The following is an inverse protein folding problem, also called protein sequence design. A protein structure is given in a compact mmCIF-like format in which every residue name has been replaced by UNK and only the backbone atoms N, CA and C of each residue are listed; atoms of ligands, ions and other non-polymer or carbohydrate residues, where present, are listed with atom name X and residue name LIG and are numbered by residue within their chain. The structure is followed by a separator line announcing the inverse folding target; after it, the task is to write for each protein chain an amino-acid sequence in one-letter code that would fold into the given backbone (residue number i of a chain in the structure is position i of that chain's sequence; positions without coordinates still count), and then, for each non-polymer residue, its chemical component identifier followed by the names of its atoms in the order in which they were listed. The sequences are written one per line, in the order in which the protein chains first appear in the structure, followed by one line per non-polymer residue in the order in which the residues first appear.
data_IF_669570964770
#
_entry.id   IF_669570964770
#
_cell.length_a   1.000
_cell.length_b   1.000
_cell.length_c   1.000
_cell.angle_alpha   90.00
_cell.angle_beta   90.00
_cell.angle_gamma   90.00
#
_symmetry.space_group_name_H-M   'P 1'
#
loop_
_entity.id
_entity.type
_entity.pdbx_description
1 polymer ?
#
# COMPACT_ATOMS: atom_id res chain seq x y z
N UNK A 1 21.07 -16.77 2.64
CA UNK A 1 20.11 -15.72 2.19
C UNK A 1 20.77 -14.81 3.65
N UNK A 2 21.20 -14.01 2.46
CA UNK A 2 21.78 -12.84 3.71
C UNK A 2 20.84 -11.59 3.99
N UNK A 3 20.24 -11.81 5.12
CA UNK A 3 19.45 -10.55 5.34
C UNK A 3 20.71 -9.52 5.57
N UNK A 4 20.39 -8.44 4.13
CA UNK A 4 20.45 -7.24 4.20
C UNK A 4 20.41 -6.62 5.11
N UNK A 5 21.12 -5.93 5.68
CA UNK A 5 20.85 -5.30 7.21
C UNK A 5 20.49 -3.58 6.79
N UNK A 6 19.44 -3.19 6.44
CA UNK A 6 19.00 -1.89 5.83
C UNK A 6 19.29 -1.19 6.56
N UNK A 7 20.08 -0.36 5.95
CA UNK A 7 20.63 1.13 7.12
C UNK A 7 19.82 1.92 7.65
N UNK A 8 19.57 2.46 8.83
CA UNK A 8 19.00 2.99 9.78
C UNK A 8 18.36 4.52 8.92
N UNK A 9 19.63 4.84 8.43
CA UNK A 9 19.13 6.16 7.60
C UNK A 9 18.25 5.79 6.62
N UNK A 10 18.56 4.61 5.53
CA UNK A 10 17.76 4.08 4.24
C UNK A 10 16.19 4.39 4.65
N UNK A 11 15.78 3.62 5.98
CA UNK A 11 14.74 3.50 6.49
C UNK A 11 14.01 4.53 6.78
N UNK A 12 14.42 5.89 7.47
CA UNK A 12 14.73 7.03 7.76
C UNK A 12 13.78 8.24 6.58
N UNK A 13 15.10 8.03 5.31
CA UNK A 13 14.58 8.64 3.99
C UNK A 13 13.22 7.98 3.53
N UNK A 14 13.20 6.55 3.60
CA UNK A 14 11.58 5.78 3.18
C UNK A 14 10.37 6.79 4.09
N UNK A 15 10.64 6.26 4.98
CA UNK A 15 9.48 7.37 5.95
C UNK A 15 9.41 8.69 5.60
N UNK A 16 10.18 9.35 5.02
CA UNK A 16 10.33 10.45 5.03
C UNK A 16 9.79 11.07 3.52
N UNK A 17 9.72 9.96 2.15
CA UNK A 17 9.60 9.80 1.36
C UNK A 17 7.92 9.17 0.88
N UNK A 18 7.24 8.30 1.44
CA UNK A 18 6.09 7.41 1.82
C UNK A 18 5.14 7.76 2.33
N UNK A 19 5.36 8.19 3.76
CA UNK A 19 4.50 8.96 4.76
C UNK A 19 3.22 9.33 4.11
N UNK A 20 1.90 9.32 4.53
CA UNK A 20 0.69 9.50 5.02
C UNK A 20 0.27 10.18 6.13
N UNK A 21 -0.69 10.79 6.02
CA UNK A 21 -1.17 11.35 7.38
C UNK A 21 -2.06 10.35 8.22
N UNK A 22 -2.36 9.25 7.44
CA UNK A 22 -2.90 8.44 8.48
C UNK A 22 -2.22 7.41 8.86
N UNK A 23 -0.82 7.44 8.35
CA UNK A 23 0.34 6.21 8.82
C UNK A 23 0.43 6.63 10.39
N UNK A 24 0.49 8.25 10.29
CA UNK A 24 0.48 8.70 12.08
C UNK A 24 -0.29 8.41 12.91
N UNK A 25 -1.62 8.11 12.39
CA UNK A 25 -2.91 7.93 13.72
C UNK A 25 -2.09 6.47 13.96
N UNK A 26 -2.15 5.50 12.71
CA UNK A 26 -1.63 3.77 12.93
C UNK A 26 -0.54 3.80 13.86
N UNK A 27 0.77 5.24 13.55
CA UNK A 27 1.37 4.85 14.69
C UNK A 27 1.06 5.00 16.15
N UNK A 28 0.62 6.30 15.85
CA UNK A 28 -0.02 7.08 17.09
C UNK A 28 -1.03 5.68 18.28
N UNK A 29 -2.07 4.83 17.90
CA UNK A 29 -2.81 3.96 18.01
C UNK A 29 -1.68 2.72 18.62
N UNK A 30 -0.70 2.60 18.22
CA UNK A 30 0.76 1.24 18.29
C UNK A 30 1.11 1.97 19.32
N UNK A 31 1.75 3.17 19.56
CA UNK A 31 2.68 3.45 20.43
C UNK A 31 1.49 4.03 21.89
N UNK A 32 0.32 3.64 21.76
CA UNK A 32 -0.72 4.14 22.81
C UNK A 32 -0.66 5.93 23.21
N UNK A 33 -0.31 6.69 22.18
CA UNK A 33 -0.05 8.18 22.27
C UNK A 33 -0.75 8.92 21.58
N UNK A 34 -1.15 9.98 21.91
CA UNK A 34 -1.96 11.14 20.54
C UNK A 34 -1.22 11.38 18.89
N UNK A 35 -1.61 11.84 18.11
CA UNK A 35 -0.88 11.81 16.82
C UNK A 35 0.35 12.89 16.22
N UNK A 36 -0.24 13.66 17.11
CA UNK A 36 1.16 15.13 17.39
C UNK A 36 2.21 14.35 18.02
N UNK A 37 2.22 13.78 19.47
CA UNK A 37 3.08 12.89 20.11
C UNK A 37 4.06 11.87 19.28
N UNK A 38 3.02 10.89 18.63
CA UNK A 38 3.99 9.94 17.16
C UNK A 38 4.89 10.61 16.03
N UNK A 39 4.05 12.04 15.51
CA UNK A 39 5.00 12.90 14.88
C UNK A 39 6.24 13.29 15.53
N UNK A 40 6.13 13.87 16.34
CA UNK A 40 7.11 14.16 17.70
C UNK A 40 8.42 12.90 17.50
N UNK A 41 8.18 11.94 17.89
CA UNK A 41 9.12 10.71 18.11
C UNK A 41 9.92 10.65 16.64
N UNK A 42 8.77 10.30 15.11
CA UNK A 42 9.18 10.63 13.96
C UNK A 42 10.46 11.67 13.71
N UNK A 43 10.07 13.08 14.15
CA UNK A 43 11.14 14.19 13.93
C UNK A 43 12.06 13.98 14.62
N UNK A 44 12.14 13.49 15.61
CA UNK A 44 13.41 13.48 17.04
C UNK A 44 13.98 11.82 16.52
N UNK A 45 13.29 11.31 15.29
CA UNK A 45 14.16 10.36 14.83
C UNK A 45 14.07 8.69 15.57
N UNK A 46 13.25 8.89 16.72
CA UNK A 46 13.64 7.76 17.25
C UNK A 46 13.60 6.58 17.16
N UNK A 47 14.46 5.34 17.14
CA UNK A 47 14.32 4.04 15.84
C UNK A 47 13.14 3.54 16.59
N UNK A 48 12.65 3.07 17.61
CA UNK A 48 11.22 2.07 17.86
C UNK A 48 10.03 3.01 17.05
N UNK A 49 9.88 4.44 16.83
CA UNK A 49 8.81 5.39 16.16
C UNK A 49 9.24 4.73 14.56
N UNK A 50 10.45 4.93 14.18
CA UNK A 50 11.07 4.73 12.97
C UNK A 50 11.05 3.67 11.97
N UNK A 51 11.10 2.35 12.60
CA UNK A 51 11.06 1.34 12.76
C UNK A 51 9.53 0.63 12.36
N UNK A 52 8.54 1.03 13.62
CA UNK A 52 7.35 0.63 13.40
C UNK A 52 6.43 1.38 12.59
N UNK A 53 6.67 2.58 12.25
CA UNK A 53 5.95 3.56 11.05
C UNK A 53 6.68 2.98 9.44
N UNK A 54 7.67 2.33 9.69
CA UNK A 54 8.64 1.94 8.35
C UNK A 54 8.16 0.60 8.03
N UNK A 55 7.26 -0.34 9.15
CA UNK A 55 6.32 -1.50 8.73
C UNK A 55 5.20 -1.23 8.08
N UNK A 56 4.48 0.16 8.95
CA UNK A 56 3.06 0.83 8.53
C UNK A 56 3.33 0.54 7.13
N UNK A 57 4.18 1.53 7.27
CA UNK A 57 4.25 2.18 5.15
C UNK A 57 4.10 0.87 4.65
N UNK A 58 5.15 0.08 5.13
CA UNK A 58 5.61 -1.28 3.88
C UNK A 58 4.42 -1.89 3.32
N UNK A 59 3.88 -2.54 4.83
CA UNK A 59 2.69 -3.21 4.17
C UNK A 59 1.17 -2.47 3.83
N UNK A 60 1.05 -1.54 4.37
CA UNK A 60 0.10 -0.32 3.60
C UNK A 60 0.83 -0.39 1.66
N UNK A 61 1.57 -0.05 1.18
CA UNK A 61 1.95 -0.12 0.02
C UNK A 61 2.06 -1.45 -0.28
N UNK A 62 1.97 -2.90 -0.06
CA UNK A 62 2.04 -4.22 -0.24
C UNK A 62 0.34 -4.19 -0.69
N UNK A 63 -0.51 -4.05 0.91
CA UNK A 63 -2.02 -4.34 0.09
C UNK A 63 -2.50 -3.31 -0.76
N UNK A 64 -2.02 -1.59 -1.21
CA UNK A 64 -1.82 -1.25 -2.16
C UNK A 64 -2.12 -1.38 -3.57
N UNK A 65 -0.75 -2.34 -3.74
CA UNK A 65 -0.47 -3.02 -5.06
C UNK A 65 -1.25 -4.64 -5.15
N UNK A 66 -1.57 -4.95 -3.91
CA UNK A 66 -2.66 -6.35 -4.43
C UNK A 66 -4.15 -6.23 -4.46
N UNK A 67 -4.48 -5.49 -4.44
CA UNK A 67 -5.98 -4.79 -4.13
C UNK A 67 -5.91 -3.63 -5.96
N UNK A 68 -4.74 -3.29 -6.17
CA UNK A 68 -4.59 -2.69 -7.65
C UNK A 68 -4.77 -3.96 -8.76
N UNK A 69 -3.90 -4.60 -8.53
CA UNK A 69 -3.80 -6.00 -9.30
C UNK A 69 -5.29 -6.55 -9.48
N UNK A 70 -5.69 -7.21 -7.88
CA UNK A 70 -6.87 -7.96 -8.39
C UNK A 70 -8.15 -7.51 -8.68
N UNK A 71 -8.38 -5.88 -8.37
CA UNK A 71 -9.52 -4.66 -9.52
C UNK A 71 -8.94 -4.82 -11.18
N UNK A 72 -8.23 -4.59 -11.19
CA UNK A 72 -7.57 -5.00 -12.82
C UNK A 72 -7.78 -6.16 -13.70
N UNK A 73 -7.73 -7.10 -12.91
CA UNK A 73 -7.73 -8.58 -13.24
C UNK A 73 -9.53 -8.41 -13.40
N UNK A 74 -10.42 -8.00 -12.25
CA UNK A 74 -12.11 -8.25 -12.63
C UNK A 74 -12.64 -7.45 -13.72
N UNK A 75 -12.09 -5.71 -14.14
CA UNK A 75 -11.92 -5.06 -14.79
C UNK A 75 -12.03 -5.87 -16.28
N UNK A 76 -10.67 -6.56 -16.74
CA UNK A 76 -10.51 -7.05 -17.56
C UNK A 76 -11.13 -8.42 -18.10
N UNK A 77 -11.39 -8.87 -16.91
CA UNK A 77 -13.03 -10.12 -17.34
C UNK A 77 -13.87 -9.88 -17.50
N UNK A 78 -14.48 -8.68 -16.59
CA UNK A 78 -15.42 -7.97 -17.23
C UNK A 78 -15.81 -7.26 -18.82
N UNK A 79 -14.60 -7.04 -18.87
CA UNK A 79 -14.47 -6.36 -20.64
C UNK A 79 -14.47 -7.91 -21.67
N UNK A 80 -13.66 -8.63 -21.60
CA UNK A 80 -13.78 -9.96 -22.20
C UNK A 80 -15.10 -10.64 -22.23
N UNK A 81 -15.90 -10.59 -21.40
CA UNK A 81 -17.42 -10.79 -21.41
C UNK A 81 -18.31 -10.16 -22.07
N UNK A 82 -18.33 -8.98 -21.87
CA UNK A 82 -18.63 -8.02 -22.88
C UNK A 82 -18.33 -8.37 -23.97
N UNK A 83 -17.29 -8.19 -24.54
CA UNK A 83 -17.02 -8.61 -25.95
C UNK A 83 -17.12 -10.04 -26.49
N UNK A 84 -17.10 -11.21 -26.26
CA UNK A 84 -18.02 -12.04 -26.75
C UNK A 84 -19.42 -11.97 -26.81
N UNK A 85 -19.89 -11.51 -25.62
CA UNK A 85 -21.16 -11.50 -25.91
C UNK A 85 -21.88 -10.66 -26.92
N UNK A 86 -21.43 -9.51 -26.94
CA UNK A 86 -20.91 -8.73 -28.34
C UNK A 86 -21.10 -9.70 -29.65
N UNK A 87 -20.14 -10.40 -29.78
CA UNK A 87 -19.52 -11.54 -30.70
C UNK A 87 -20.68 -12.07 -30.83
N UNK A 88 -21.13 -13.33 -30.26
CA UNK A 88 -22.42 -14.01 -29.90
C UNK A 88 -23.42 -13.01 -30.45
N UNK A 89 -23.85 -12.39 -30.27
CA UNK A 89 -24.95 -11.49 -30.83
C UNK A 89 -24.99 -11.07 -32.41
N UNK A 90 -23.85 -10.46 -32.87
CA UNK A 90 -23.39 -10.21 -34.10
C UNK A 90 -23.64 -11.85 -34.39
N UNK A 91 -23.26 -12.83 -34.46
CA UNK A 91 -23.26 -14.50 -34.88
C UNK A 91 -24.11 -14.59 -35.13
N UNK A 92 -25.24 -14.75 -34.20
CA UNK A 92 -27.13 -14.92 -34.05
C UNK A 92 -27.36 -14.03 -35.26
N UNK A 93 -27.06 -13.09 -35.68
CA UNK A 93 -28.26 -12.25 -36.54
C UNK A 93 -27.90 -12.51 -37.86
N UNK A 94 -26.76 -13.20 -38.30
CA UNK A 94 -26.36 -13.39 -39.62
C UNK A 94 -26.62 -15.11 -39.73
N UNK A 95 -27.84 -15.12 -38.98
CA UNK A 95 -28.11 -16.85 -39.26
C UNK A 95 -30.10 -16.99 -39.54
#
# INVERSE_FOLDING_TARGET
METKVQDFNEIVRFCEQKRQTGDYQTLANVLGVNTDAARMQIYRKTEKAVMILYKIIKQREELKKEYQKSISYEKNRKKERFTNRALLQNYARLF
#
